data_IF_968174942692
#
_entry.id   IF_968174942692
#
_cell.length_a   1.000
_cell.length_b   1.000
_cell.length_c   1.000
_cell.angle_alpha   90.00
_cell.angle_beta   90.00
_cell.angle_gamma   90.00
#
_symmetry.space_group_name_H-M   'P 1'
#
loop_
_entity.id
_entity.type
_entity.pdbx_description
1 polymer ?
#
# COMPACT_ATOMS: atom_id res chain seq x y z
N UNK A 1 37.65 -25.35 32.65
CA UNK A 1 36.00 -25.68 32.33
C UNK A 1 35.51 -25.27 31.40
N UNK A 2 35.52 -25.27 29.86
CA UNK A 2 35.15 -24.51 28.89
C UNK A 2 33.33 -24.84 28.84
N UNK A 3 32.45 -23.58 29.87
CA UNK A 3 30.96 -23.90 29.64
C UNK A 3 30.93 -23.62 28.19
N UNK A 4 29.51 -24.60 27.84
CA UNK A 4 29.12 -24.42 26.64
C UNK A 4 28.18 -22.62 26.50
N UNK A 5 29.06 -21.51 25.78
CA UNK A 5 28.20 -20.60 25.38
C UNK A 5 26.74 -21.28 24.75
N UNK A 6 25.67 -21.25 24.80
CA UNK A 6 24.74 -21.37 24.24
C UNK A 6 24.51 -19.86 23.76
N UNK A 7 24.82 -19.35 22.52
CA UNK A 7 23.49 -17.73 21.93
C UNK A 7 22.16 -18.03 22.20
N UNK A 8 21.26 -17.16 23.20
CA UNK A 8 20.49 -16.85 23.38
C UNK A 8 19.82 -16.23 21.47
N UNK A 9 19.44 -17.34 20.82
CA UNK A 9 18.60 -16.36 20.37
C UNK A 9 17.38 -16.19 20.13
N UNK A 10 16.84 -15.07 20.39
CA UNK A 10 15.18 -14.99 20.16
C UNK A 10 15.00 -14.75 18.95
N UNK A 11 14.12 -15.47 18.34
CA UNK A 11 14.13 -15.28 17.10
C UNK A 11 13.01 -13.84 16.77
N UNK A 12 13.22 -13.16 16.22
CA UNK A 12 12.66 -11.90 15.56
C UNK A 12 11.61 -12.48 14.76
N UNK A 13 10.25 -13.12 14.96
CA UNK A 13 9.30 -13.35 14.06
C UNK A 13 8.86 -12.10 13.31
N UNK A 14 9.17 -11.54 12.10
CA UNK A 14 8.20 -10.33 11.92
C UNK A 14 7.28 -10.60 10.98
N UNK A 15 6.39 -11.17 10.95
CA UNK A 15 5.26 -11.40 9.56
C UNK A 15 4.62 -9.74 9.32
N UNK A 16 5.12 -9.30 7.60
CA UNK A 16 4.91 -8.57 7.40
C UNK A 16 2.95 -8.49 6.99
N UNK A 17 2.39 -7.55 6.75
CA UNK A 17 0.72 -7.82 5.81
C UNK A 17 0.49 -8.52 4.84
N UNK A 18 1.79 -8.13 4.11
CA UNK A 18 1.96 -8.57 2.72
C UNK A 18 2.02 -10.24 2.46
N UNK A 19 3.29 -10.77 3.74
CA UNK A 19 3.40 -12.00 4.16
C UNK A 19 2.16 -12.55 4.68
N UNK A 20 1.27 -12.08 5.16
CA UNK A 20 -0.22 -13.17 6.11
C UNK A 20 -0.75 -13.04 4.29
N UNK A 21 -1.06 -11.78 3.62
CA UNK A 21 -2.11 -12.02 2.69
C UNK A 21 -1.36 -12.95 1.74
N UNK A 22 -0.35 -13.05 1.45
CA UNK A 22 -0.25 -13.96 0.48
C UNK A 22 0.44 -15.81 1.55
N UNK A 23 -0.05 -16.00 2.62
CA UNK A 23 -0.02 -17.03 3.38
C UNK A 23 -1.46 -17.33 3.15
N UNK A 24 -2.51 -16.42 3.05
CA UNK A 24 -3.71 -16.51 3.36
C UNK A 24 -4.53 -17.01 1.55
N UNK A 25 -3.71 -16.63 0.68
CA UNK A 25 -3.98 -17.06 -0.60
C UNK A 25 -3.67 -17.65 -0.94
N UNK A 26 -1.99 -18.60 -0.52
CA UNK A 26 -2.06 -19.67 -0.56
C UNK A 26 -2.53 -20.76 0.71
N UNK A 27 -3.00 -20.42 1.18
CA UNK A 27 -4.14 -21.44 2.24
C UNK A 27 -6.17 -21.65 1.39
N UNK A 28 -5.98 -20.79 0.88
CA UNK A 28 -7.06 -20.68 -0.35
C UNK A 28 -7.12 -21.69 -1.46
N UNK A 29 -5.69 -21.55 -1.96
CA UNK A 29 -5.17 -22.58 -3.31
C UNK A 29 -5.29 -23.96 -2.74
N UNK A 30 -4.85 -24.17 -1.46
CA UNK A 30 -4.39 -24.94 -1.11
C UNK A 30 -5.67 -26.07 -0.41
N UNK A 31 -7.30 -25.24 -0.21
CA UNK A 31 -8.40 -26.10 0.14
C UNK A 31 -8.76 -26.20 -1.37
N UNK A 32 -8.61 -25.46 -2.48
CA UNK A 32 -9.13 -25.73 -3.52
C UNK A 32 -8.44 -26.76 -4.00
N UNK A 33 -7.05 -27.52 -3.90
CA UNK A 33 -6.55 -28.22 -4.38
C UNK A 33 -7.30 -29.84 -3.57
N UNK A 34 -7.77 -29.20 -2.55
CA UNK A 34 -7.78 -30.24 -1.53
C UNK A 34 -9.49 -30.99 -2.12
N UNK A 35 -10.41 -29.81 -2.20
CA UNK A 35 -11.03 -30.28 -3.04
C UNK A 35 -11.66 -30.82 -4.82
N UNK A 36 -10.61 -30.32 -4.93
CA UNK A 36 -10.35 -31.22 -6.60
C UNK A 36 -10.16 -32.75 -6.16
N UNK A 37 -9.60 -32.95 -5.32
CA UNK A 37 -8.78 -34.40 -4.65
C UNK A 37 -10.36 -35.19 -4.45
N UNK A 38 -10.81 -34.87 -3.74
CA UNK A 38 -12.02 -35.16 -2.81
C UNK A 38 -13.30 -35.37 -4.25
N UNK A 39 -13.39 -34.53 -4.97
CA UNK A 39 -14.36 -34.86 -6.74
C UNK A 39 -13.47 -35.97 -7.60
N UNK A 40 -12.94 -35.25 -7.48
CA UNK A 40 -11.99 -37.28 -8.18
C UNK A 40 -12.31 -37.91 -7.63
N UNK A 41 -11.52 -38.53 -6.35
CA UNK A 41 -12.60 -39.52 -5.32
C UNK A 41 -13.92 -40.20 -5.64
N UNK A 42 -14.26 -38.97 -5.65
CA UNK A 42 -16.16 -39.30 -6.03
C UNK A 42 -16.47 -39.93 -7.45
N UNK A 43 -15.49 -39.35 -8.49
CA UNK A 43 -15.32 -39.83 -9.64
C UNK A 43 -15.27 -41.25 -10.06
N UNK A 44 -13.87 -41.96 -9.11
CA UNK A 44 -13.57 -42.85 -8.92
C UNK A 44 -14.60 -43.58 -8.17
N UNK A 45 -15.34 -43.32 -7.50
CA UNK A 45 -16.53 -44.03 -6.36
C UNK A 45 -17.28 -44.34 -7.50
N UNK A 46 -18.27 -43.29 -8.25
CA UNK A 46 -18.92 -43.99 -9.15
C UNK A 46 -18.40 -45.09 -10.11
N UNK A 47 -17.48 -44.60 -11.07
CA UNK A 47 -16.44 -45.64 -12.00
C UNK A 47 -16.64 -46.80 -11.44
N UNK A 48 -16.33 -47.20 -9.77
CA UNK A 48 -15.97 -48.42 -8.94
C UNK A 48 -17.31 -48.78 -9.24
N UNK A 49 -18.59 -48.44 -8.55
CA UNK A 49 -19.68 -48.37 -8.95
C UNK A 49 -20.38 -49.36 -9.87
N UNK A 50 -19.96 -48.51 -10.92
CA UNK A 50 -20.28 -48.77 -12.66
C UNK A 50 -19.34 -50.52 -12.71
N UNK A 51 -18.55 -50.35 -12.41
CA UNK A 51 -17.68 -50.89 -13.15
C UNK A 51 -16.62 -50.81 -14.26
N UNK A 52 -16.39 -49.75 -13.54
CA UNK A 52 -15.51 -49.09 -15.29
C UNK A 52 -14.87 -48.62 -14.58
N UNK A 53 -13.95 -48.67 -13.45
CA UNK A 53 -12.70 -48.43 -13.06
C UNK A 53 -11.23 -49.13 -13.39
N UNK A 54 -10.64 -48.45 -14.29
CA UNK A 54 -9.79 -49.31 -14.76
C UNK A 54 -8.63 -49.77 -13.84
N UNK A 55 -8.20 -51.06 -13.72
CA UNK A 55 -7.35 -52.02 -13.27
C UNK A 55 -8.14 -52.31 -11.89
N UNK A 56 -9.68 -52.11 -12.03
CA UNK A 56 -9.96 -53.10 -11.08
C UNK A 56 -11.38 -54.01 -11.16
N UNK A 57 -11.59 -54.91 -11.00
CA UNK A 57 -12.41 -55.59 -11.61
C UNK A 57 -13.86 -55.71 -10.37
N UNK A 58 -15.01 -54.98 -10.44
CA UNK A 58 -15.83 -55.31 -9.47
C UNK A 58 -16.93 -56.20 -10.02
N UNK A 59 -17.93 -56.99 -9.06
CA UNK A 59 -19.01 -57.35 -8.87
C UNK A 59 -20.01 -56.44 -10.56
N UNK A 60 -20.76 -57.11 -10.73
CA UNK A 60 -21.83 -56.28 -11.50
C UNK A 60 -22.56 -55.26 -10.57
N UNK A 61 -22.91 -53.91 -10.92
CA UNK A 61 -23.37 -53.05 -10.02
C UNK A 61 -24.56 -53.54 -9.98
N UNK A 62 -25.20 -53.06 -8.91
CA UNK A 62 -26.54 -53.23 -8.54
C UNK A 62 -27.35 -51.98 -8.26
N UNK A 63 -28.66 -51.59 -8.39
CA UNK A 63 -29.48 -50.52 -8.41
C UNK A 63 -29.14 -49.66 -6.72
N UNK A 64 -29.09 -50.86 -6.05
CA UNK A 64 -29.02 -50.05 -4.51
C UNK A 64 -27.63 -49.37 -4.57
N UNK A 65 -26.59 -49.99 -5.17
CA UNK A 65 -25.26 -49.54 -5.04
C UNK A 65 -25.56 -47.91 -5.65
N UNK A 66 -25.86 -47.99 -6.43
CA UNK A 66 -25.75 -46.75 -7.55
C UNK A 66 -26.73 -45.64 -7.09
N UNK A 67 -27.50 -45.98 -6.39
CA UNK A 67 -28.43 -45.35 -5.34
C UNK A 67 -27.60 -44.65 -4.12
N UNK A 68 -26.96 -45.70 -3.39
CA UNK A 68 -26.07 -45.15 -2.45
C UNK A 68 -24.56 -44.00 -2.97
N UNK A 69 -24.19 -44.92 -3.74
CA UNK A 69 -23.18 -43.65 -4.78
C UNK A 69 -23.64 -42.19 -5.24
N UNK A 70 -24.86 -42.57 -5.95
CA UNK A 70 -25.65 -41.32 -6.18
C UNK A 70 -25.78 -40.06 -5.02
N UNK A 71 -26.28 -40.90 -3.62
CA UNK A 71 -26.64 -39.89 -2.87
C UNK A 71 -25.44 -39.43 -1.93
N UNK A 72 -24.48 -40.17 -1.80
CA UNK A 72 -23.30 -40.05 -1.29
C UNK A 72 -22.61 -39.06 -2.50
N UNK A 73 -22.29 -38.72 -3.23
CA UNK A 73 -22.00 -37.80 -4.37
C UNK A 73 -22.67 -36.81 -4.70
N UNK A 74 -23.96 -36.25 -4.07
CA UNK A 74 -25.08 -35.52 -4.45
C UNK A 74 -24.91 -34.70 -3.01
N UNK A 75 -24.36 -35.12 -1.54
CA UNK A 75 -23.81 -34.62 -0.94
C UNK A 75 -22.78 -34.12 -0.60
N UNK A 76 -21.56 -34.69 -0.85
CA UNK A 76 -20.49 -34.24 -1.11
C UNK A 76 -19.98 -32.95 -2.35
N UNK A 77 -21.39 -32.66 -3.07
CA UNK A 77 -21.06 -31.76 -4.50
C UNK A 77 -21.66 -30.62 -3.39
N UNK A 78 -22.76 -31.00 -2.82
CA UNK A 78 -23.50 -29.81 -1.93
C UNK A 78 -22.54 -29.04 -0.74
N UNK A 79 -21.78 -30.26 -0.10
CA UNK A 79 -20.45 -29.73 1.05
C UNK A 79 -19.91 -28.61 0.16
N UNK A 80 -19.13 -29.43 -1.09
CA UNK A 80 -18.14 -28.77 -1.90
C UNK A 80 -18.54 -27.06 -2.61
N UNK A 81 -19.87 -27.30 -3.07
CA UNK A 81 -20.53 -25.58 -3.10
C UNK A 81 -20.70 -25.00 -2.37
N UNK A 82 -20.83 -25.63 -1.01
CA UNK A 82 -21.06 -24.31 -0.15
C UNK A 82 -19.94 -23.90 0.29
N UNK A 83 -18.46 -24.70 0.98
CA UNK A 83 -17.06 -24.68 0.88
C UNK A 83 -16.69 -23.65 -0.49
N UNK A 84 -16.98 -23.78 -1.72
CA UNK A 84 -16.46 -23.07 -2.68
C UNK A 84 -16.65 -21.72 -2.57
N UNK A 85 -18.03 -21.26 -2.03
CA UNK A 85 -18.98 -19.92 -1.94
C UNK A 85 -18.13 -19.32 -0.86
N UNK A 86 -17.77 -20.00 0.14
CA UNK A 86 -17.24 -19.73 1.51
C UNK A 86 -15.89 -18.83 0.80
N UNK A 87 -15.12 -20.06 0.01
CA UNK A 87 -13.73 -19.87 -0.47
C UNK A 87 -13.46 -18.55 -1.34
N UNK A 88 -14.38 -18.28 -1.90
CA UNK A 88 -14.76 -17.29 -2.85
C UNK A 88 -15.30 -15.59 -2.19
N UNK A 89 -16.00 -16.27 -0.99
CA UNK A 89 -15.68 -14.86 0.29
C UNK A 89 -14.49 -14.39 1.12
N UNK A 90 -13.83 -15.35 1.03
CA UNK A 90 -12.64 -15.17 1.97
C UNK A 90 -12.00 -14.81 1.06
N UNK A 91 -11.36 -15.05 -0.25
CA UNK A 91 -10.67 -14.87 -1.42
C UNK A 91 -11.02 -13.03 -1.83
N UNK A 92 -12.45 -12.99 -1.85
CA UNK A 92 -12.74 -11.22 -1.96
C UNK A 92 -12.34 -10.79 -0.88
N UNK A 93 -12.04 -10.83 0.65
CA UNK A 93 -11.80 -10.15 1.69
C UNK A 93 -10.49 -10.27 1.66
N UNK A 94 -9.87 -11.05 1.53
CA UNK A 94 -8.46 -10.75 1.82
C UNK A 94 -7.74 -9.74 0.47
N UNK A 95 -8.66 -9.97 -0.88
CA UNK A 95 -7.88 -9.28 -1.59
C UNK A 95 -8.22 -7.58 -1.79
N UNK A 96 -9.30 -7.54 -0.99
CA UNK A 96 -9.98 -6.15 -0.26
C UNK A 96 -9.66 -5.74 0.66
N UNK A 97 -8.62 -6.23 1.30
CA UNK A 97 -7.53 -5.76 2.57
C UNK A 97 -7.40 -4.65 2.07
N UNK A 98 -7.09 -3.49 2.58
CA UNK A 98 -6.46 -1.69 2.20
C UNK A 98 -4.68 -2.53 2.75
N UNK A 99 -4.18 -2.13 1.22
CA UNK A 99 -2.53 -1.84 1.69
C UNK A 99 -2.24 -0.61 2.04
N UNK A 100 -2.17 -1.10 3.49
CA UNK A 100 -2.01 0.43 4.20
C UNK A 100 -0.45 0.80 3.71
N UNK A 101 -0.22 2.17 2.76
CA UNK A 101 1.21 3.07 2.39
C UNK A 101 0.81 3.21 3.97
N UNK A 102 2.33 3.30 4.34
CA UNK A 102 3.09 3.89 5.62
C UNK A 102 3.20 4.87 5.64
N UNK A 103 2.61 6.18 4.63
CA UNK A 103 2.18 7.06 5.27
C UNK A 103 1.65 8.07 5.71
N UNK A 104 2.41 7.77 7.36
CA UNK A 104 1.34 8.48 8.76
C UNK A 104 2.21 10.14 8.01
N UNK A 105 0.74 10.64 7.96
CA UNK A 105 0.84 12.22 8.03
C UNK A 105 1.76 12.94 7.88
N UNK A 106 2.60 13.43 7.43
CA UNK A 106 4.24 14.27 8.29
C UNK A 106 3.06 14.85 9.14
N UNK A 107 3.86 15.10 10.12
CA UNK A 107 3.56 15.72 11.54
C UNK A 107 3.44 17.02 10.52
N UNK A 108 2.59 17.81 11.45
CA UNK A 108 2.56 19.36 11.21
C UNK A 108 4.01 19.59 11.45
N UNK A 109 4.25 20.90 10.48
CA UNK A 109 5.45 21.97 11.05
C UNK A 109 5.40 22.53 11.99
N UNK A 110 6.90 22.05 13.17
CA UNK A 110 6.82 22.82 14.34
C UNK A 110 6.72 24.32 14.23
N UNK A 111 6.21 25.40 15.31
CA UNK A 111 5.78 26.75 15.09
C UNK A 111 6.93 27.45 14.73
N UNK A 112 7.17 28.49 13.86
CA UNK A 112 8.07 29.01 13.19
C UNK A 112 8.61 30.11 14.46
N UNK A 113 9.85 29.99 15.30
CA UNK A 113 10.08 30.99 16.64
C UNK A 113 10.45 31.70 16.04
N UNK A 114 10.18 32.79 17.23
CA UNK A 114 9.96 34.11 17.58
C UNK A 114 10.99 34.98 16.46
N UNK A 115 10.64 35.87 15.52
CA UNK A 115 11.58 36.87 14.82
C UNK A 115 12.36 37.75 16.25
N UNK A 116 13.76 37.41 15.93
CA UNK A 116 14.77 37.97 16.92
C UNK A 116 14.62 39.83 16.67
N UNK A 117 14.60 40.25 17.86
CA UNK A 117 14.06 41.82 17.86
C UNK A 117 15.20 42.76 17.11
N UNK A 118 14.37 43.81 16.30
CA UNK A 118 15.40 44.80 15.61
C UNK A 118 16.62 45.06 15.74
N UNK A 119 17.43 45.08 15.36
CA UNK A 119 19.06 45.47 15.53
C UNK A 119 18.89 47.35 15.80
N UNK A 120 19.60 47.65 16.87
CA UNK A 120 19.81 48.77 17.12
C UNK A 120 20.53 49.63 16.08
N UNK A 121 19.53 51.00 15.38
CA UNK A 121 20.27 51.96 14.20
C UNK A 121 21.29 52.51 14.49
N UNK A 122 22.47 52.00 13.45
CA UNK A 122 23.56 52.41 13.65
C UNK A 122 24.05 53.84 13.52
N UNK A 123 25.01 54.41 14.15
CA UNK A 123 25.18 56.22 14.44
C UNK A 123 25.27 56.98 12.42
N UNK A 124 24.23 57.84 12.81
CA UNK A 124 24.16 58.72 11.22
C UNK A 124 26.07 59.26 11.36
N UNK A 125 26.54 58.44 9.88
CA UNK A 125 27.56 59.23 10.04
C UNK A 125 28.23 61.23 9.58
N UNK A 126 29.61 61.42 10.10
CA UNK A 126 29.40 62.90 9.77
C UNK A 126 29.30 63.10 8.77
N UNK A 127 28.51 64.40 8.69
CA UNK A 127 28.32 65.32 7.44
C UNK A 127 30.04 66.20 6.64
N UNK A 128 29.69 65.67 5.58
CA UNK A 128 30.80 65.68 4.69
C UNK A 128 31.04 67.88 4.62
N UNK A 129 32.33 68.16 4.21
CA UNK A 129 32.36 69.26 4.02
C UNK A 129 32.04 69.81 2.84
N UNK A 130 31.54 71.59 2.83
CA UNK A 130 30.70 72.27 2.00
C UNK A 130 31.88 72.45 1.27
N UNK A 131 31.83 72.72 -0.06
CA UNK A 131 32.60 72.79 -1.24
C UNK A 131 32.50 74.21 -1.36
N UNK A 132 33.67 74.75 -1.60
CA UNK A 132 33.91 75.91 -2.23
C UNK A 132 32.99 76.72 -3.48
N UNK A 133 32.47 77.66 -3.23
CA UNK A 133 32.19 78.96 -4.06
C UNK A 133 32.82 79.21 -5.50
N UNK A 134 32.19 78.58 -6.31
CA UNK A 134 32.96 79.26 -7.79
C UNK A 134 32.28 80.49 -7.98
N UNK A 135 33.63 81.22 -8.69
CA UNK A 135 33.90 82.73 -9.10
C UNK A 135 32.41 82.98 -10.15
N UNK A 136 32.15 84.38 -10.01
CA UNK A 136 31.42 85.28 -10.86
C UNK A 136 31.97 85.13 -11.96
N UNK A 137 30.75 85.50 -13.27
CA UNK A 137 31.77 85.79 -14.37
C UNK A 137 30.41 86.01 -15.09
N UNK A 138 30.38 87.62 -15.77
CA UNK A 138 29.79 88.82 -16.00
C UNK A 138 28.42 88.46 -16.91
N UNK A 139 27.75 89.55 -16.74
CA UNK A 139 26.58 89.87 -17.63
C UNK A 139 26.49 91.06 -18.26
N UNK A 140 25.88 91.29 -19.56
CA UNK A 140 25.41 91.98 -20.88
C UNK A 140 25.63 91.62 -21.78
N UNK A 141 24.88 91.52 -23.09
CA UNK A 141 23.62 92.31 -22.54
C UNK A 141 22.88 91.67 -23.80
N UNK A 142 21.26 92.11 -23.65
CA UNK A 142 20.27 91.20 -23.74
C UNK A 142 19.91 91.10 -25.45
N UNK A 143 18.19 90.83 -25.45
CA UNK A 143 17.24 90.72 -26.33
C UNK A 143 16.00 89.87 -25.11
N UNK A 144 14.96 91.05 -26.06
CA UNK A 144 13.79 90.67 -25.09
C UNK A 144 13.06 88.96 -25.00
N UNK A 145 12.22 88.75 -24.70
CA UNK A 145 11.81 87.90 -24.12
C UNK A 145 10.23 87.90 -25.23
N UNK A 146 9.43 86.99 -25.52
CA UNK A 146 8.15 86.20 -25.30
C UNK A 146 7.95 84.65 -24.81
N UNK A 147 6.41 85.29 -24.11
CA UNK A 147 6.02 84.11 -23.63
C UNK A 147 5.48 82.36 -23.73
N UNK A 148 5.80 81.84 -22.55
CA UNK A 148 5.26 80.21 -22.60
C UNK A 148 4.86 79.50 -22.02
N UNK A 149 3.19 79.82 -21.44
CA UNK A 149 2.73 78.96 -20.43
C UNK A 149 2.64 77.35 -20.66
N UNK A 150 3.00 77.08 -19.83
CA UNK A 150 1.97 75.68 -19.06
C UNK A 150 2.64 74.66 -18.45
N UNK A 151 3.06 74.98 -17.48
CA UNK A 151 3.44 73.19 -16.36
C UNK A 151 3.13 73.64 -14.93
#
# INVERSE_FOLDING_TARGET
MSQANIPNITPIITVTRDDAINLLLSSIALEELGLSHILNAEGEKIQFALGTLPGVTSPPATLSDVLLVNQSVRDTLRDVTKKEMLLQTKLETVLAAPVVATTGATGATGATGATGEAGTAGATGATGATGATGATGATGAGATGATGSTG
#
